data_IF_837617906198
#
_entry.id   IF_837617906198
#
_cell.length_a   1.000
_cell.length_b   1.000
_cell.length_c   1.000
_cell.angle_alpha   90.00
_cell.angle_beta   90.00
_cell.angle_gamma   90.00
#
_symmetry.space_group_name_H-M   'P 1'
#
loop_
_entity.id
_entity.type
_entity.pdbx_description
1 polymer ?
#
# COMPACT_ATOMS: atom_id res chain seq x y z
N UNK A 1 -18.48 -1.33 18.36
CA UNK A 1 -18.90 -0.14 17.88
C UNK A 1 -17.83 0.98 18.51
N UNK A 2 -16.76 1.30 18.11
CA UNK A 2 -15.36 2.07 18.80
C UNK A 2 -16.24 3.28 18.23
N UNK A 3 -16.43 4.52 18.35
CA UNK A 3 -16.44 5.54 18.17
C UNK A 3 -15.06 6.33 17.84
N UNK A 4 -14.28 6.69 16.82
CA UNK A 4 -13.69 7.44 15.68
C UNK A 4 -13.41 9.09 16.99
N UNK A 5 -12.23 8.57 17.90
CA UNK A 5 -12.44 10.30 18.73
C UNK A 5 -11.84 10.97 17.41
N UNK A 6 -12.87 11.90 17.07
CA UNK A 6 -12.07 12.91 16.53
C UNK A 6 -11.21 13.81 17.40
N UNK A 7 -9.81 14.35 16.98
CA UNK A 7 -9.31 14.76 18.21
C UNK A 7 -9.69 16.01 18.10
N UNK A 8 -9.66 16.56 19.59
CA UNK A 8 -10.14 18.26 19.71
C UNK A 8 -9.59 19.42 18.79
N UNK A 9 -9.79 20.18 19.20
CA UNK A 9 -8.92 21.63 18.72
C UNK A 9 -7.57 21.65 19.11
N UNK A 10 -7.98 21.46 20.67
CA UNK A 10 -6.92 21.94 22.01
C UNK A 10 -6.26 20.48 21.53
N UNK A 11 -6.56 19.10 20.68
CA UNK A 11 -5.12 18.24 20.75
C UNK A 11 -4.37 18.48 19.87
N UNK A 12 -5.29 18.85 18.32
CA UNK A 12 -4.64 19.61 17.09
C UNK A 12 -3.28 19.98 17.38
N UNK A 13 -3.78 21.55 18.07
CA UNK A 13 -2.89 22.96 18.60
C UNK A 13 -2.35 22.43 19.04
N UNK A 14 -2.07 21.18 20.85
CA UNK A 14 -1.27 20.70 21.26
C UNK A 14 0.47 19.88 20.22
N UNK A 15 -0.64 18.64 19.59
CA UNK A 15 0.53 18.30 18.05
C UNK A 15 1.66 19.04 17.27
N UNK A 16 0.72 20.35 17.02
CA UNK A 16 1.03 21.41 15.94
C UNK A 16 2.43 21.94 16.84
N UNK A 17 1.92 22.36 18.08
CA UNK A 17 3.02 23.33 18.70
C UNK A 17 4.31 22.15 19.36
N UNK A 18 4.01 21.08 19.86
CA UNK A 18 4.64 20.11 20.33
C UNK A 18 5.89 19.89 19.35
N UNK A 19 5.43 19.42 17.56
CA UNK A 19 5.75 19.65 16.41
C UNK A 19 7.40 20.97 15.98
N UNK A 20 6.03 21.98 16.39
CA UNK A 20 7.22 23.55 16.12
C UNK A 20 8.05 23.27 17.01
N UNK A 21 8.19 22.61 18.53
CA UNK A 21 8.88 22.79 19.51
C UNK A 21 10.05 21.71 19.04
N UNK A 22 9.98 20.73 18.24
CA UNK A 22 10.78 19.72 18.51
C UNK A 22 11.73 20.01 16.79
N UNK A 23 10.78 20.72 15.88
CA UNK A 23 11.59 21.18 14.90
C UNK A 23 12.29 22.32 14.79
N UNK A 24 12.49 22.44 16.07
CA UNK A 24 13.50 23.97 16.74
C UNK A 24 12.68 25.35 16.08
N UNK A 25 11.54 25.57 15.75
CA UNK A 25 11.21 26.75 15.14
C UNK A 25 10.69 27.96 16.33
N UNK A 26 11.39 27.44 17.80
CA UNK A 26 11.21 28.11 18.73
C UNK A 26 12.95 27.64 19.60
N UNK A 27 13.92 28.50 20.00
CA UNK A 27 15.31 27.52 20.89
C UNK A 27 14.96 27.86 22.08
N UNK A 28 14.83 28.83 22.89
CA UNK A 28 14.65 28.57 24.25
C UNK A 28 13.43 28.77 25.02
N UNK A 29 12.60 29.61 24.58
CA UNK A 29 11.42 30.51 25.01
C UNK A 29 10.01 30.47 24.12
N UNK A 30 8.95 29.82 24.48
CA UNK A 30 7.20 29.81 23.81
C UNK A 30 7.15 30.95 23.32
N UNK A 31 6.30 31.59 22.47
CA UNK A 31 5.71 32.89 22.57
C UNK A 31 4.83 32.63 23.08
N UNK A 32 3.94 33.67 24.16
CA UNK A 32 3.34 34.11 24.74
C UNK A 32 1.75 33.83 23.77
N UNK A 33 1.37 33.37 24.85
CA UNK A 33 -0.10 33.39 24.71
C UNK A 33 -1.01 33.84 23.38
N UNK A 34 -0.99 35.17 23.72
CA UNK A 34 -1.40 36.37 22.68
C UNK A 34 -0.91 35.52 21.10
N UNK A 35 0.13 35.74 21.02
CA UNK A 35 0.73 36.03 19.48
C UNK A 35 0.42 34.40 19.07
N UNK A 36 0.49 33.33 19.76
CA UNK A 36 0.28 31.92 19.03
C UNK A 36 -1.50 31.94 19.22
N UNK A 37 -2.14 32.72 19.96
CA UNK A 37 -3.99 32.75 19.46
C UNK A 37 -4.29 33.19 18.37
N UNK A 38 -3.34 34.29 17.88
CA UNK A 38 -3.13 35.09 17.15
C UNK A 38 -2.66 34.58 15.80
N UNK A 39 -1.58 33.63 15.86
CA UNK A 39 -1.14 33.19 14.65
C UNK A 39 -1.64 31.72 14.51
N UNK A 40 -2.10 31.12 15.24
CA UNK A 40 -3.05 30.02 14.67
C UNK A 40 -4.20 30.03 14.77
N UNK A 41 -5.11 31.36 14.77
CA UNK A 41 -6.17 31.58 14.83
C UNK A 41 -7.33 31.01 15.68
N UNK A 42 -6.93 30.89 16.56
CA UNK A 42 -7.40 30.02 17.74
C UNK A 42 -7.87 31.09 18.88
N UNK A 43 -8.76 29.90 19.98
CA UNK A 43 -8.61 30.89 21.02
C UNK A 43 -7.97 30.93 22.11
N UNK A 44 -7.64 31.84 22.95
CA UNK A 44 -6.78 32.15 24.16
C UNK A 44 -7.07 30.80 25.15
N UNK A 45 -7.91 30.20 24.86
CA UNK A 45 -8.12 29.00 26.19
C UNK A 45 -7.98 27.75 25.90
N UNK A 46 -7.87 27.53 24.36
CA UNK A 46 -7.63 26.62 23.68
C UNK A 46 -5.47 26.46 23.73
N UNK A 47 -4.83 27.40 23.60
CA UNK A 47 -3.62 27.71 23.27
C UNK A 47 -3.05 27.44 25.16
N UNK A 48 -3.96 28.22 25.87
CA UNK A 48 -3.10 27.62 27.47
C UNK A 48 -3.65 26.47 27.56
N UNK A 49 -4.49 25.06 27.16
CA UNK A 49 -4.68 24.15 27.44
C UNK A 49 -3.77 23.20 26.57
N UNK A 50 -3.26 23.64 25.35
CA UNK A 50 -2.49 23.22 24.69
C UNK A 50 -1.28 23.31 25.63
N UNK A 51 -0.95 24.39 25.85
CA UNK A 51 0.41 24.67 26.93
C UNK A 51 0.96 24.39 27.56
N UNK A 52 -0.67 23.88 28.51
CA UNK A 52 -0.59 22.80 30.15
C UNK A 52 -0.07 21.65 29.37
N UNK A 53 -1.07 21.02 28.38
CA UNK A 53 -0.50 19.90 27.81
C UNK A 53 0.78 19.57 27.83
N UNK A 54 1.48 20.71 27.03
CA UNK A 54 3.19 20.19 27.17
C UNK A 54 3.89 20.61 27.98
N UNK A 55 3.38 21.19 28.96
CA UNK A 55 4.10 21.36 30.23
C UNK A 55 4.14 19.79 30.97
N UNK A 56 2.47 18.99 31.39
CA UNK A 56 2.17 17.84 31.74
C UNK A 56 3.52 16.73 31.09
N UNK A 57 3.83 17.13 29.69
CA UNK A 57 4.41 16.05 28.65
C UNK A 57 6.08 16.70 29.43
N UNK A 58 6.54 17.43 29.95
CA UNK A 58 7.61 18.00 30.14
C UNK A 58 8.15 18.74 29.32
N UNK A 59 7.77 19.05 28.18
CA UNK A 59 8.26 19.75 27.03
C UNK A 59 8.61 21.05 27.17
N UNK A 60 8.00 22.05 27.97
CA UNK A 60 8.13 23.33 28.25
C UNK A 60 8.21 23.30 29.64
N UNK A 61 8.61 24.11 30.63
CA UNK A 61 8.66 24.62 31.69
C UNK A 61 7.93 26.15 32.27
N UNK A 62 6.93 26.26 32.88
CA UNK A 62 6.23 27.34 33.17
C UNK A 62 6.71 28.18 34.31
N UNK A 63 7.07 29.42 33.97
CA UNK A 63 7.96 30.42 35.11
C UNK A 63 7.74 31.29 36.17
N UNK A 64 5.72 31.04 35.87
CA UNK A 64 5.33 31.47 36.47
C UNK A 64 4.27 32.82 35.70
N UNK A 65 3.70 33.60 36.35
CA UNK A 65 2.42 34.72 35.83
C UNK A 65 3.42 35.87 35.12
N UNK A 66 3.23 35.89 34.05
CA UNK A 66 3.77 37.35 32.74
C UNK A 66 5.06 37.15 32.48
N UNK A 67 5.73 35.86 32.79
CA UNK A 67 7.11 35.41 32.17
C UNK A 67 6.85 34.26 31.04
N UNK A 68 7.46 33.93 30.13
CA UNK A 68 7.44 33.49 28.66
C UNK A 68 7.94 31.79 29.48
N UNK A 69 7.60 30.54 29.04
CA UNK A 69 7.64 29.71 29.35
C UNK A 69 8.83 29.12 28.57
N UNK A 70 9.61 28.11 28.98
CA UNK A 70 11.36 27.74 28.90
C UNK A 70 10.64 26.96 28.38
N UNK A 71 11.13 26.24 26.89
CA UNK A 71 11.51 25.12 26.38
C UNK A 71 12.57 24.22 26.94
N UNK A 72 12.24 22.98 27.66
CA UNK A 72 12.93 22.47 27.94
C UNK A 72 14.00 21.66 26.83
N UNK A 73 15.43 22.08 26.80
CA UNK A 73 16.47 21.18 25.90
C UNK A 73 15.98 20.01 26.67
N UNK A 74 15.04 18.90 25.88
CA UNK A 74 16.07 17.54 26.20
C UNK A 74 17.00 17.10 26.50
N UNK A 75 17.52 16.92 27.33
CA UNK A 75 19.30 16.57 27.80
C UNK A 75 19.82 16.45 26.29
N UNK A 76 20.85 16.97 25.96
CA UNK A 76 21.52 17.00 24.23
C UNK A 76 21.44 15.14 24.31
N UNK A 77 20.74 14.67 24.09
CA UNK A 77 20.53 13.23 22.99
C UNK A 77 20.84 13.66 21.97
N UNK A 78 21.94 13.59 21.47
CA UNK A 78 22.28 13.15 20.07
C UNK A 78 21.54 13.91 19.25
N UNK A 79 21.83 14.53 18.31
CA UNK A 79 21.30 15.44 17.51
C UNK A 79 21.02 14.59 16.72
N UNK A 80 19.59 13.83 16.35
CA UNK A 80 18.79 13.37 16.07
C UNK A 80 19.19 13.06 14.40
N UNK A 81 20.44 12.03 14.18
CA UNK A 81 21.04 11.70 12.79
C UNK A 81 20.05 11.24 12.01
N UNK A 82 19.80 12.00 11.47
CA UNK A 82 18.40 11.85 10.46
C UNK A 82 18.85 10.51 10.04
N UNK A 83 18.03 9.82 10.04
CA UNK A 83 18.37 7.89 9.50
C UNK A 83 18.40 8.30 8.01
N UNK A 84 19.06 7.63 7.71
CA UNK A 84 18.78 7.04 5.78
C UNK A 84 18.11 5.99 5.41
N UNK A 85 17.04 6.05 5.19
CA UNK A 85 15.69 4.94 5.09
C UNK A 85 16.21 4.27 3.86
N UNK A 86 16.26 3.26 2.98
CA UNK A 86 16.78 2.78 1.59
C UNK A 86 15.00 1.96 1.45
N UNK A 87 14.49 2.27 0.17
CA UNK A 87 13.12 1.66 -0.20
C UNK A 87 13.51 0.48 -1.28
N UNK A 88 13.61 -0.44 -1.04
CA UNK A 88 13.93 -1.96 -1.50
C UNK A 88 12.47 -2.09 -2.46
N UNK A 89 12.64 -1.66 -3.66
CA UNK A 89 11.01 -2.06 -4.56
C UNK A 89 11.26 -3.29 -5.27
N UNK A 90 10.16 -3.82 -5.76
CA UNK A 90 9.81 -5.41 -6.30
C UNK A 90 10.09 -5.66 -7.80
N UNK A 91 10.36 -3.80 -8.81
CA UNK A 91 10.35 -4.02 -10.05
C UNK A 91 11.28 -2.92 -10.33
N UNK A 92 11.85 -2.58 -10.89
CA UNK A 92 12.97 -1.10 -11.72
C UNK A 92 11.50 -0.57 -12.52
N UNK A 93 11.01 -1.02 -12.97
CA UNK A 93 9.84 -0.19 -14.12
C UNK A 93 9.42 1.32 -13.48
N UNK A 94 9.90 2.41 -14.07
CA UNK A 94 9.74 3.51 -13.57
C UNK A 94 8.23 3.92 -13.55
N UNK A 95 7.11 2.68 -14.34
CA UNK A 95 5.32 3.63 -14.46
C UNK A 95 5.37 2.96 -13.31
N UNK A 96 5.59 2.12 -12.36
CA UNK A 96 5.03 1.40 -11.33
C UNK A 96 5.25 2.51 -10.25
N UNK A 97 6.27 3.44 -10.23
CA UNK A 97 6.32 4.67 -8.92
C UNK A 97 5.12 5.51 -9.51
N UNK A 98 5.29 5.72 -10.71
CA UNK A 98 4.19 7.02 -10.85
C UNK A 98 2.37 6.89 -10.56
N UNK A 99 2.56 5.49 -10.39
CA UNK A 99 1.01 4.83 -9.61
C UNK A 99 1.46 5.02 -8.02
N UNK A 100 1.95 5.51 -7.54
CA UNK A 100 2.31 5.35 -6.17
C UNK A 100 2.59 6.48 -5.64
N UNK A 101 1.51 7.71 -5.73
CA UNK A 101 1.89 8.96 -5.60
C UNK A 101 2.23 9.24 -4.15
N UNK A 102 1.56 8.60 -3.45
CA UNK A 102 1.98 7.79 -1.88
C UNK A 102 3.27 7.70 -1.23
N UNK A 103 3.99 7.05 -1.97
CA UNK A 103 5.23 7.15 -1.89
C UNK A 103 6.21 8.23 -1.71
N UNK A 104 5.69 8.96 -3.23
CA UNK A 104 6.60 10.26 -3.20
C UNK A 104 5.97 11.27 -2.09
N UNK A 105 4.60 11.29 -1.51
CA UNK A 105 3.65 12.30 -0.27
C UNK A 105 4.94 11.72 0.87
N UNK A 106 5.11 9.89 1.14
CA UNK A 106 5.95 9.68 2.09
C UNK A 106 7.27 9.92 2.55
N UNK A 107 8.03 10.00 1.35
CA UNK A 107 9.78 10.49 0.94
C UNK A 107 9.41 11.66 1.34
N UNK A 108 8.20 12.61 1.00
CA UNK A 108 8.76 14.09 1.29
C UNK A 108 8.19 14.25 2.79
N UNK A 109 7.20 13.54 3.42
CA UNK A 109 7.34 13.96 4.83
C UNK A 109 8.10 13.30 5.62
N UNK A 110 8.84 12.61 5.67
CA UNK A 110 10.09 11.85 5.89
C UNK A 110 11.66 12.63 6.03
N UNK A 111 11.45 13.19 4.29
CA UNK A 111 12.47 14.16 4.37
C UNK A 111 12.57 15.96 5.13
N UNK A 112 11.13 15.98 5.12
CA UNK A 112 10.71 17.24 5.94
C UNK A 112 10.92 17.17 7.96
N UNK A 113 10.76 15.80 7.75
CA UNK A 113 11.06 14.91 9.43
C UNK A 113 12.45 14.93 9.86
N UNK A 114 13.82 15.43 8.75
CA UNK A 114 15.06 15.03 8.46
C UNK A 114 16.00 13.87 8.35
N UNK A 115 14.85 13.28 7.90
CA UNK A 115 15.54 11.66 7.50
C UNK A 115 16.02 12.06 5.76
N UNK A 116 16.69 11.38 5.53
CA UNK A 116 16.87 11.06 4.02
C UNK A 116 16.78 9.61 3.40
N UNK A 117 16.10 9.99 2.34
CA UNK A 117 15.38 9.03 1.65
C UNK A 117 15.88 8.21 0.45
N UNK A 118 16.00 7.10 -0.14
CA UNK A 118 16.18 6.65 -1.33
C UNK A 118 16.18 5.52 -1.71
N UNK A 119 15.68 5.41 -3.68
CA UNK A 119 15.55 4.09 -3.64
C UNK A 119 16.61 2.87 -4.00
N UNK A 120 16.34 1.72 -3.64
CA UNK A 120 17.87 0.33 -3.89
C UNK A 120 17.83 0.61 -5.23
N UNK A 121 19.19 0.87 -5.82
CA UNK A 121 20.05 0.85 -6.96
C UNK A 121 19.38 -0.83 -7.75
N UNK A 122 19.48 -1.55 -6.88
CA UNK A 122 18.35 -3.10 -8.05
C UNK A 122 17.07 -3.46 -6.92
N UNK A 123 16.28 -4.15 -7.90
CA UNK A 123 14.66 -3.83 -7.49
C UNK A 123 14.90 -6.03 -6.61
N UNK A 124 13.88 -6.22 -6.18
CA UNK A 124 13.62 -7.58 -5.80
C UNK A 124 13.56 -8.41 -6.98
N UNK A 125 13.23 -7.90 -7.73
CA UNK A 125 12.92 -8.88 -9.33
C UNK A 125 14.28 -8.94 -10.04
N UNK A 126 14.83 -8.10 -10.07
CA UNK A 126 16.21 -8.06 -10.81
C UNK A 126 17.34 -8.89 -9.84
N UNK A 127 16.90 -9.05 -8.65
CA UNK A 127 17.53 -9.56 -7.94
C UNK A 127 17.40 -11.33 -7.52
N UNK A 128 16.28 -11.64 -8.55
CA UNK A 128 15.73 -12.38 -8.34
C UNK A 128 14.46 -13.41 -7.71
N UNK A 129 14.54 -12.07 -6.66
CA UNK A 129 14.11 -12.64 -5.20
C UNK A 129 14.57 -13.79 -4.35
N UNK A 130 15.91 -13.62 -4.85
CA UNK A 130 16.62 -14.93 -4.42
C UNK A 130 17.24 -14.16 -2.76
N UNK A 131 17.07 -14.55 -1.82
CA UNK A 131 17.25 -14.27 -0.61
C UNK A 131 18.91 -14.24 -0.41
N UNK A 132 19.58 -15.04 -0.92
CA UNK A 132 21.07 -15.47 -0.79
C UNK A 132 21.64 -13.70 -1.65
N UNK A 133 21.11 -13.43 -3.10
CA UNK A 133 21.33 -12.03 -3.58
C UNK A 133 20.83 -10.70 -2.82
N UNK A 134 20.19 -11.08 -2.49
CA UNK A 134 19.26 -9.63 -1.85
C UNK A 134 20.18 -9.59 -0.24
N UNK A 135 20.07 -10.67 0.64
CA UNK A 135 20.79 -10.70 1.71
C UNK A 135 22.93 -9.63 1.16
N UNK A 136 23.54 -10.51 0.16
CA UNK A 136 24.50 -9.99 -0.09
C UNK A 136 24.39 -8.14 -0.56
N UNK A 137 23.21 -8.03 -1.26
CA UNK A 137 22.96 -6.29 -1.52
C UNK A 137 22.66 -5.86 -0.39
N UNK A 138 21.66 -6.02 0.32
CA UNK A 138 21.37 -5.17 1.69
C UNK A 138 22.05 -4.99 2.80
N UNK A 139 23.71 -6.22 2.59
CA UNK A 139 25.00 -6.29 3.54
C UNK A 139 25.80 -5.21 3.37
N UNK A 140 25.76 -4.61 2.08
CA UNK A 140 26.45 -3.74 0.98
C UNK A 140 25.92 -2.54 0.87
N UNK A 141 24.83 -2.36 1.48
CA UNK A 141 24.22 -1.08 1.62
C UNK A 141 23.59 -0.36 2.61
N UNK A 142 24.56 0.49 2.75
CA UNK A 142 24.44 1.16 4.18
C UNK A 142 23.08 2.21 4.03
N UNK A 143 22.10 1.56 5.28
CA UNK A 143 21.03 2.05 5.50
C UNK A 143 20.65 2.14 7.02
N UNK A 144 20.25 2.91 7.45
CA UNK A 144 19.23 2.73 9.08
C UNK A 144 17.95 2.43 9.39
N UNK A 145 17.28 1.86 7.86
CA UNK A 145 15.82 1.40 8.09
C UNK A 145 15.69 0.56 6.42
N UNK A 146 15.29 -0.25 6.35
CA UNK A 146 14.75 -0.69 5.33
C UNK A 146 12.71 -0.90 4.55
N UNK A 147 12.36 0.15 3.67
CA UNK A 147 10.98 -0.30 3.59
C UNK A 147 10.84 -1.48 2.18
N UNK A 148 10.56 -2.49 2.42
CA UNK A 148 10.49 -3.29 1.30
C UNK A 148 8.98 -3.61 0.86
N UNK A 149 8.76 -3.25 -0.58
CA UNK A 149 8.02 -3.21 -0.89
C UNK A 149 7.72 -4.62 -1.66
N UNK A 150 6.45 -5.23 -1.37
CA UNK A 150 5.89 -6.18 -1.94
C UNK A 150 6.73 -7.56 -1.98
N UNK A 151 7.52 -7.74 -0.69
CA UNK A 151 8.16 -8.73 -0.41
C UNK A 151 7.83 -10.80 -0.73
N UNK A 152 8.61 -11.08 -1.19
CA UNK A 152 8.12 -12.53 -1.14
C UNK A 152 8.50 -13.05 0.44
N UNK A 153 7.35 -14.47 0.43
CA UNK A 153 7.61 -14.55 2.26
C UNK A 153 8.86 -14.66 2.66
N UNK A 154 10.18 -15.83 1.71
CA UNK A 154 11.10 -15.63 2.14
C UNK A 154 11.88 -14.84 2.57
N UNK A 155 11.99 -13.86 1.16
CA UNK A 155 12.21 -12.06 1.62
C UNK A 155 12.02 -11.04 2.79
N UNK A 156 10.65 -11.48 3.56
CA UNK A 156 10.07 -10.91 4.08
C UNK A 156 10.55 -11.83 5.79
N UNK A 157 10.79 -12.90 5.69
CA UNK A 157 11.29 -13.90 6.83
C UNK A 157 12.82 -13.15 7.36
N UNK A 158 13.44 -13.19 6.10
CA UNK A 158 15.07 -13.12 6.06
C UNK A 158 15.23 -11.75 7.04
N UNK A 159 14.17 -10.40 6.04
CA UNK A 159 14.49 -9.18 6.82
C UNK A 159 13.76 -9.32 8.05
N UNK A 160 12.49 -10.04 8.71
CA UNK A 160 12.63 -10.27 10.23
C UNK A 160 13.49 -10.18 10.96
N UNK A 161 14.47 -11.15 10.62
CA UNK A 161 15.55 -11.81 11.39
C UNK A 161 16.60 -10.56 11.16
N UNK A 162 16.81 -10.08 10.34
CA UNK A 162 17.73 -9.20 9.92
C UNK A 162 17.96 -7.51 10.79
N UNK A 163 19.17 -7.54 11.60
CA UNK A 163 19.55 -6.32 12.66
C UNK A 163 19.27 -4.86 12.36
N UNK A 164 19.23 -4.86 11.11
CA UNK A 164 18.48 -3.09 10.44
C UNK A 164 17.31 -3.32 10.54
N UNK A 165 16.07 -2.31 11.27
CA UNK A 165 14.71 -1.81 11.83
C UNK A 165 14.46 -2.28 9.79
N UNK A 166 13.38 -3.15 9.76
CA UNK A 166 12.84 -3.22 8.22
C UNK A 166 10.77 -3.20 8.28
N UNK A 167 10.21 -2.45 7.13
CA UNK A 167 9.19 -2.56 7.54
C UNK A 167 8.54 -3.18 5.96
N UNK A 168 7.37 -4.39 6.16
CA UNK A 168 7.31 -4.64 4.61
C UNK A 168 5.79 -3.72 4.28
N UNK A 169 5.85 -3.14 3.59
CA UNK A 169 4.92 -2.53 2.25
C UNK A 169 4.33 -3.22 1.76
N UNK A 170 3.25 -3.75 1.68
CA UNK A 170 2.56 -5.27 1.30
C UNK A 170 3.24 -6.14 0.99
N UNK A 171 3.47 -7.27 0.50
CA UNK A 171 4.00 -8.41 0.08
C UNK A 171 3.35 -9.50 1.31
N UNK A 172 3.65 -10.95 1.26
CA UNK A 172 3.78 -11.90 1.62
C UNK A 172 4.07 -12.12 3.39
N UNK A 173 3.55 -10.85 3.94
CA UNK A 173 3.70 -10.86 5.40
C UNK A 173 3.11 -11.95 6.41
N UNK A 174 1.69 -12.21 6.35
CA UNK A 174 1.73 -13.61 7.13
C UNK A 174 2.69 -14.42 8.09
N UNK A 175 2.40 -14.52 9.27
CA UNK A 175 3.07 -14.94 10.14
C UNK A 175 4.46 -14.91 10.80
N UNK A 176 4.73 -13.81 10.02
CA UNK A 176 5.99 -13.04 9.67
C UNK A 176 6.60 -11.89 10.97
N UNK A 177 7.02 -12.14 11.86
CA UNK A 177 7.19 -10.95 13.08
C UNK A 177 7.89 -9.77 12.44
N UNK A 178 7.50 -9.19 11.49
CA UNK A 178 8.06 -7.94 10.74
C UNK A 178 6.68 -6.43 11.00
N UNK A 179 7.24 -5.35 11.10
CA UNK A 179 6.46 -4.27 11.13
C UNK A 179 5.83 -3.92 9.90
N UNK A 180 4.39 -4.11 9.58
CA UNK A 180 3.60 -3.75 8.33
C UNK A 180 2.72 -3.17 7.71
N UNK A 181 2.09 -2.75 6.89
CA UNK A 181 0.82 -1.97 6.62
C UNK A 181 0.63 -2.56 5.10
N UNK A 182 -0.72 -2.55 4.52
CA UNK A 182 -1.40 -2.81 3.67
C UNK A 182 -2.61 -2.76 3.05
N UNK A 183 -3.45 -2.70 2.16
CA UNK A 183 -5.04 -2.68 2.23
C UNK A 183 -5.06 -4.59 2.36
N UNK A 184 -6.68 -4.66 3.38
CA UNK A 184 -6.84 -5.97 3.11
C UNK A 184 -7.59 -6.58 2.05
N UNK A 185 -6.77 -6.66 1.27
CA UNK A 185 -7.36 -7.13 -0.37
C UNK A 185 -8.23 -8.68 -0.26
N UNK A 186 -7.55 -9.73 0.62
CA UNK A 186 -8.50 -11.04 0.65
C UNK A 186 -9.95 -10.97 0.93
N UNK A 187 -11.12 -10.25 2.06
CA UNK A 187 -12.11 -9.67 2.30
C UNK A 187 -12.83 -9.74 0.71
N UNK A 188 -12.04 -8.32 0.29
CA UNK A 188 -12.88 -7.97 -0.97
C UNK A 188 -12.63 -8.61 -2.02
N UNK A 189 -11.86 -9.38 -2.34
CA UNK A 189 -11.41 -10.47 -3.38
C UNK A 189 -13.13 -11.53 -3.53
N UNK A 190 -13.08 -11.90 -2.33
CA UNK A 190 -14.38 -12.56 -1.98
C UNK A 190 -15.50 -12.39 -2.63
N UNK A 191 -16.13 -10.72 -2.16
CA UNK A 191 -16.76 -10.03 -2.66
C UNK A 191 -17.27 -9.30 -4.19
N UNK A 192 -16.06 -9.63 -4.91
CA UNK A 192 -15.84 -9.65 -6.39
C UNK A 192 -16.06 -11.06 -6.68
N UNK A 193 -15.55 -12.33 -6.35
CA UNK A 193 -15.49 -13.01 -6.44
C UNK A 193 -17.17 -13.46 -6.69
N UNK A 194 -17.66 -13.63 -5.11
CA UNK A 194 -19.25 -13.49 -5.49
C UNK A 194 -20.28 -13.18 -6.41
N UNK A 195 -19.47 -11.69 -6.94
CA UNK A 195 -20.22 -10.60 -7.71
C UNK A 195 -20.06 -11.45 -8.93
N UNK A 196 -19.33 -11.56 -9.42
CA UNK A 196 -19.10 -12.23 -11.31
C UNK A 196 -19.49 -13.34 -10.84
N UNK A 197 -19.83 -14.67 -9.87
CA UNK A 197 -20.73 -15.65 -9.56
C UNK A 197 -22.47 -15.23 -9.65
N UNK A 198 -22.31 -14.18 -8.82
CA UNK A 198 -23.89 -14.06 -9.12
C UNK A 198 -24.49 -12.85 -10.59
N UNK A 199 -23.90 -12.85 -11.33
CA UNK A 199 -23.67 -12.29 -12.70
C UNK A 199 -23.30 -13.52 -13.71
N UNK A 200 -23.81 -14.61 -13.06
CA UNK A 200 -23.51 -15.90 -13.94
C UNK A 200 -22.10 -16.29 -14.20
N UNK A 201 -20.83 -15.82 -13.93
CA UNK A 201 -19.54 -16.41 -14.64
C UNK A 201 -19.17 -17.54 -13.98
N UNK A 202 -19.28 -17.96 -14.70
CA UNK A 202 -18.35 -19.59 -14.09
C UNK A 202 -17.30 -20.06 -15.11
N UNK A 203 -16.21 -19.59 -15.88
CA UNK A 203 -15.15 -19.90 -16.58
C UNK A 203 -14.63 -17.92 -15.78
N UNK A 204 -13.88 -18.26 -14.45
CA UNK A 204 -13.07 -17.02 -13.89
C UNK A 204 -12.08 -17.57 -14.00
N UNK A 205 -11.12 -16.72 -14.60
CA UNK A 205 -9.30 -16.89 -14.18
C UNK A 205 -9.06 -15.59 -13.69
N UNK A 206 -8.21 -15.41 -12.91
CA UNK A 206 -7.59 -14.62 -12.04
C UNK A 206 -6.15 -14.92 -12.12
N UNK A 207 -5.49 -13.79 -12.80
CA UNK A 207 -4.05 -13.23 -13.43
C UNK A 207 -3.38 -12.94 -12.28
N UNK A 208 -2.02 -13.05 -11.32
CA UNK A 208 -1.55 -12.86 -10.44
C UNK A 208 0.12 -12.94 -10.89
N UNK A 209 0.67 -11.39 -9.83
CA UNK A 209 2.12 -12.24 -10.34
C UNK A 209 2.86 -13.60 -9.49
N UNK A 210 3.59 -14.50 -9.76
CA UNK A 210 4.26 -15.39 -9.45
C UNK A 210 4.40 -15.79 -8.40
N UNK A 211 4.85 -14.77 -6.66
CA UNK A 211 4.89 -14.80 -5.82
C UNK A 211 3.18 -14.49 -5.06
N UNK A 212 2.72 -14.34 -5.75
CA UNK A 212 1.15 -14.78 -5.08
C UNK A 212 0.35 -15.91 -5.56
N UNK A 213 0.90 -16.59 -6.43
CA UNK A 213 0.32 -17.59 -6.83
C UNK A 213 1.37 -19.18 -6.24
N UNK A 214 2.73 -18.93 -6.40
CA UNK A 214 3.63 -19.87 -6.27
C UNK A 214 4.57 -19.93 -4.62
N UNK A 215 5.04 -20.58 -3.92
CA UNK A 215 4.18 -22.17 -4.01
C UNK A 215 3.39 -22.19 -3.31
N UNK A 216 2.55 -21.59 -3.18
CA UNK A 216 1.07 -21.87 -2.60
C UNK A 216 0.45 -20.51 -2.86
N UNK A 217 -0.51 -20.43 -3.13
CA UNK A 217 -1.78 -18.86 -3.25
C UNK A 217 -1.63 -18.05 -2.27
N UNK A 218 -1.24 -17.34 -2.53
CA UNK A 218 -1.17 -15.72 -1.63
C UNK A 218 -2.88 -15.97 -0.65
N UNK A 219 -3.06 -14.89 0.15
CA UNK A 219 -4.63 -15.05 0.95
C UNK A 219 -5.43 -14.12 -0.14
N UNK A 220 -5.44 -13.80 -1.44
CA UNK A 220 -6.82 -13.42 -2.16
C UNK A 220 -6.98 -13.71 -3.27
N UNK A 221 -5.53 -15.04 -3.69
CA UNK A 221 -5.67 -16.26 -4.89
C UNK A 221 -6.29 -17.27 -3.48
N UNK A 222 -6.34 -17.42 -2.79
CA UNK A 222 -6.75 -18.26 -2.15
C UNK A 222 -8.24 -18.18 -1.48
N UNK A 223 -8.51 -17.06 -1.18
CA UNK A 223 -9.78 -16.74 -0.73
C UNK A 223 -10.61 -16.82 -2.75
N UNK A 224 -10.41 -16.30 -3.21
CA UNK A 224 -10.57 -16.35 -4.81
C UNK A 224 -10.97 -18.16 -4.89
N UNK A 225 -10.25 -18.83 -4.89
CA UNK A 225 -10.50 -20.44 -5.43
C UNK A 225 -11.03 -20.92 -4.22
N UNK A 226 -11.25 -20.72 -3.09
CA UNK A 226 -11.88 -20.41 -2.15
C UNK A 226 -13.73 -20.47 -2.43
N UNK A 227 -13.81 -19.38 -2.54
CA UNK A 227 -15.52 -19.04 -3.38
C UNK A 227 -15.47 -19.30 -4.90
N UNK A 228 -14.86 -19.84 -5.66
CA UNK A 228 -14.98 -20.85 -6.74
C UNK A 228 -15.35 -22.46 -6.28
N UNK A 229 -14.57 -22.66 -5.78
CA UNK A 229 -15.41 -23.99 -5.19
C UNK A 229 -16.27 -23.87 -4.11
N UNK A 230 -16.52 -23.26 -3.59
CA UNK A 230 -17.72 -22.93 -2.49
C UNK A 230 -19.42 -23.20 -3.33
N UNK A 231 -18.84 -22.47 -5.09
CA UNK A 231 -20.28 -22.15 -5.54
C UNK A 231 -20.35 -23.24 -6.57
N UNK A 232 -19.52 -24.45 -5.76
CA UNK A 232 -19.51 -25.67 -7.26
C UNK A 232 -18.88 -25.74 -8.14
N UNK A 233 -18.01 -24.42 -8.56
CA UNK A 233 -17.46 -24.02 -9.82
C UNK A 233 -16.76 -25.01 -10.14
N UNK A 234 -16.10 -25.96 -11.32
CA UNK A 234 -14.69 -26.94 -11.16
C UNK A 234 -13.65 -25.78 -11.21
N UNK A 235 -12.65 -26.20 -10.06
CA UNK A 235 -11.50 -25.50 -9.88
C UNK A 235 -9.98 -26.04 -10.42
N UNK A 236 -9.27 -25.26 -11.39
CA UNK A 236 -8.11 -25.99 -11.70
C UNK A 236 -7.13 -24.96 -12.05
N UNK A 237 -6.10 -25.34 -13.25
CA UNK A 237 -4.74 -24.65 -13.60
C UNK A 237 -5.82 -23.01 -14.03
N UNK A 238 -6.45 -23.21 -14.61
CA UNK A 238 -7.57 -22.26 -16.10
C UNK A 238 -7.59 -21.17 -14.12
N UNK A 239 -7.75 -21.41 -13.39
CA UNK A 239 -8.33 -20.06 -12.43
C UNK A 239 -7.05 -19.26 -12.29
N UNK A 240 -6.05 -19.93 -11.65
CA UNK A 240 -4.92 -19.26 -11.54
C UNK A 240 -3.74 -19.95 -11.98
N UNK A 241 -4.20 -19.49 -13.41
CA UNK A 241 -3.02 -19.80 -14.73
C UNK A 241 -0.84 -19.24 -14.15
N UNK A 242 -0.44 -20.39 -13.91
CA UNK A 242 0.91 -19.88 -13.74
C UNK A 242 1.44 -19.68 -15.54
N UNK A 243 2.08 -18.17 -16.18
CA UNK A 243 2.55 -17.68 -16.52
C UNK A 243 4.06 -16.98 -16.64
N UNK A 244 5.08 -16.93 -17.44
CA UNK A 244 5.82 -15.75 -17.63
C UNK A 244 5.81 -14.54 -17.63
N UNK A 245 6.60 -13.60 -16.35
CA UNK A 245 6.36 -12.18 -15.90
C UNK A 245 6.88 -11.21 -16.63
N UNK A 246 6.68 -11.45 -18.28
CA UNK A 246 6.96 -10.83 -19.04
C UNK A 246 5.94 -10.19 -20.18
N UNK A 247 6.12 -9.53 -20.94
CA UNK A 247 5.18 -8.97 -21.96
C UNK A 247 4.69 -10.38 -22.70
N UNK A 248 5.44 -10.79 -23.11
CA UNK A 248 5.19 -11.80 -24.32
C UNK A 248 4.51 -12.78 -23.28
N UNK A 249 5.29 -13.11 -22.68
CA UNK A 249 4.32 -14.60 -21.33
C UNK A 249 2.82 -14.01 -21.25
N UNK A 250 2.26 -12.43 -21.05
CA UNK A 250 1.45 -12.38 -20.31
C UNK A 250 0.51 -12.01 -21.55
N UNK A 251 0.80 -11.73 -22.93
CA UNK A 251 0.05 -12.02 -24.06
C UNK A 251 -0.01 -13.26 -24.73
N UNK A 252 0.63 -14.19 -24.46
CA UNK A 252 0.68 -15.41 -24.45
C UNK A 252 0.04 -16.45 -23.72
N UNK A 253 0.05 -16.30 -22.31
CA UNK A 253 -1.34 -16.46 -21.74
C UNK A 253 -2.72 -16.16 -21.81
N UNK A 254 -2.51 -14.74 -22.18
CA UNK A 254 -4.36 -14.11 -22.99
C UNK A 254 -4.50 -15.02 -24.15
N UNK A 255 -3.74 -15.28 -25.02
CA UNK A 255 -3.78 -16.16 -26.25
C UNK A 255 -4.28 -17.90 -25.78
N UNK A 256 -3.60 -18.47 -25.51
CA UNK A 256 -3.49 -19.64 -24.83
C UNK A 256 -5.14 -19.86 -24.23
N UNK A 257 -5.52 -18.61 -23.23
CA UNK A 257 -7.05 -18.82 -22.60
C UNK A 257 -7.64 -18.10 -23.60
N UNK A 258 -7.82 -17.90 -24.27
CA UNK A 258 -8.62 -17.29 -25.40
C UNK A 258 -8.84 -18.20 -26.46
N UNK A 259 -7.84 -19.05 -26.64
CA UNK A 259 -7.88 -20.13 -27.94
C UNK A 259 -8.37 -21.13 -27.61
N UNK A 260 -8.00 -21.49 -26.37
CA UNK A 260 -8.69 -23.16 -25.55
C UNK A 260 -10.02 -22.74 -24.78
N UNK A 261 -10.01 -22.27 -23.83
CA UNK A 261 -10.91 -22.31 -22.90
C UNK A 261 -11.27 -20.49 -22.28
N UNK A 262 -12.23 -19.56 -23.51
CA UNK A 262 -12.28 -18.27 -23.43
C UNK A 262 -12.96 -18.00 -21.91
N UNK A 263 -12.78 -17.07 -21.07
CA UNK A 263 -12.54 -16.91 -19.86
C UNK A 263 -13.90 -15.65 -20.01
N UNK A 264 -15.19 -16.14 -19.46
CA UNK A 264 -15.74 -14.63 -19.12
C UNK A 264 -15.88 -13.96 -18.10
N UNK A 265 -14.87 -13.88 -17.25
CA UNK A 265 -14.21 -13.20 -16.31
C UNK A 265 -13.46 -13.15 -16.31
N UNK A 266 -11.83 -11.72 -16.20
CA UNK A 266 -10.64 -12.09 -15.60
C UNK A 266 -10.65 -10.97 -14.25
N UNK A 267 -9.95 -11.37 -13.40
CA UNK A 267 -9.88 -10.83 -12.19
C UNK A 267 -7.99 -10.78 -12.46
N UNK A 268 -7.92 -9.47 -12.21
CA UNK A 268 -6.44 -8.17 -13.27
C UNK A 268 -5.57 -7.95 -11.63
N UNK A 269 -4.36 -8.83 -10.75
CA UNK A 269 -3.72 -8.00 -9.84
C UNK A 269 -3.26 -6.79 -10.03
N UNK A 270 -2.98 -6.53 -11.21
CA UNK A 270 -2.31 -4.90 -11.06
C UNK A 270 -3.09 -4.06 -12.44
N UNK A 271 -2.91 -2.77 -12.43
CA UNK A 271 -3.38 -1.97 -13.18
C UNK A 271 -2.88 -2.33 -14.61
N UNK A 272 -1.35 -2.54 -14.49
CA UNK A 272 -0.48 -2.21 -16.21
C UNK A 272 -1.53 -3.49 -17.07
N UNK A 273 -1.61 -4.43 -16.15
CA UNK A 273 -2.09 -6.18 -16.77
C UNK A 273 -3.09 -5.53 -16.91
N UNK A 274 -4.29 -4.72 -16.61
CA UNK A 274 -5.80 -4.35 -16.88
C UNK A 274 -6.18 -3.36 -18.07
N UNK A 275 -4.62 -2.86 -18.11
CA UNK A 275 -4.61 -1.94 -19.75
C UNK A 275 -4.32 -3.05 -20.61
N UNK A 276 -3.01 -3.74 -20.26
CA UNK A 276 -2.89 -4.52 -21.64
C UNK A 276 -3.76 -5.45 -21.77
N UNK A 277 -4.53 -6.15 -20.88
CA UNK A 277 -6.16 -6.81 -21.03
C UNK A 277 -6.81 -6.14 -22.18
N UNK A 278 -7.10 -4.91 -21.68
CA UNK A 278 -8.11 -4.29 -22.04
C UNK A 278 -7.53 -4.26 -23.98
N UNK A 279 -6.37 -3.96 -24.07
CA UNK A 279 -5.65 -3.69 -25.50
C UNK A 279 -5.82 -4.89 -25.87
N UNK A 280 -5.27 -5.52 -25.62
CA UNK A 280 -5.47 -7.10 -26.43
C UNK A 280 -6.61 -7.73 -26.77
N UNK A 281 -7.97 -7.43 -26.16
CA UNK A 281 -9.32 -7.76 -26.27
C UNK A 281 -9.82 -7.16 -27.13
N UNK A 282 -9.34 -5.37 -27.64
CA UNK A 282 -9.89 -4.78 -28.29
C UNK A 282 -9.59 -5.20 -29.43
N UNK A 283 -8.05 -5.38 -29.82
CA UNK A 283 -7.46 -5.76 -31.09
C UNK A 283 -8.11 -7.15 -31.55
N UNK A 284 -8.78 -7.67 -30.79
CA UNK A 284 -9.34 -9.22 -31.25
C UNK A 284 -11.26 -8.58 -30.94
N UNK A 285 -11.42 -7.60 -31.17
CA UNK A 285 -12.67 -7.35 -31.30
C UNK A 285 -14.10 -7.90 -30.14
N UNK A 286 -12.93 -8.59 -29.27
CA UNK A 286 -13.53 -8.57 -27.63
C UNK A 286 -14.35 -7.43 -26.97
N UNK A 287 -15.25 -7.38 -26.86
CA UNK A 287 -16.15 -6.69 -25.67
C UNK A 287 -15.86 -6.66 -24.77
N UNK A 288 -15.78 -5.89 -24.05
CA UNK A 288 -15.95 -5.00 -22.28
C UNK A 288 -16.82 -4.30 -22.54
N UNK A 289 -18.14 -5.03 -21.13
CA UNK A 289 -18.25 -5.92 -20.48
C UNK A 289 -18.58 -7.39 -21.18
N UNK A 290 -19.35 -7.03 -22.79
CA UNK A 290 -20.33 -7.89 -22.94
C UNK A 290 -19.84 -9.21 -23.39
N UNK A 291 -18.32 -9.43 -24.01
CA UNK A 291 -17.97 -10.84 -24.00
C UNK A 291 -16.64 -11.07 -23.01
N UNK A 292 -16.59 -10.16 -22.23
CA UNK A 292 -15.80 -10.70 -21.07
C UNK A 292 -15.78 -9.59 -20.02
N UNK A 293 -16.16 -10.40 -18.67
CA UNK A 293 -15.87 -8.95 -17.38
C UNK A 293 -14.44 -8.76 -16.80
N UNK A 294 -13.84 -7.61 -17.20
CA UNK A 294 -12.71 -7.08 -15.90
C UNK A 294 -12.78 -6.56 -14.66
N UNK A 295 -12.13 -7.30 -14.12
CA UNK A 295 -12.02 -6.55 -12.24
C UNK A 295 -10.49 -6.29 -12.17
N UNK A 296 -10.30 -5.25 -12.20
CA UNK A 296 -8.56 -5.08 -11.26
C UNK A 296 -8.32 -5.12 -10.21
N UNK A 297 -7.66 -5.67 -9.10
CA UNK A 297 -7.55 -5.82 -7.75
C UNK A 297 -6.42 -4.59 -7.23
N UNK A 298 -6.17 -3.93 -7.61
CA UNK A 298 -5.70 -2.51 -7.36
C UNK A 298 -6.41 -1.55 -7.93
N UNK A 299 -6.06 -0.23 -7.67
CA UNK A 299 -6.18 1.06 -8.16
C UNK A 299 -5.70 1.93 -8.61
N UNK A 300 -5.39 2.26 -10.21
CA UNK A 300 -4.77 3.55 -10.36
C UNK A 300 -5.32 4.55 -10.83
N UNK A 301 -4.69 5.85 -11.16
CA UNK A 301 -5.27 7.45 -11.34
C UNK A 301 -6.10 7.01 -12.93
N UNK A 302 -4.85 6.15 -13.86
CA UNK A 302 -5.72 6.04 -15.13
C UNK A 302 -6.88 5.72 -15.24
N UNK A 303 -7.49 5.47 -14.11
CA UNK A 303 -9.12 4.44 -14.07
C UNK A 303 -9.90 6.01 -14.40
N UNK A 304 -9.56 6.59 -13.66
CA UNK A 304 -10.69 7.94 -13.68
C UNK A 304 -10.53 8.49 -15.25
N UNK A 305 -9.90 8.26 -16.36
CA UNK A 305 -9.70 8.43 -17.80
C UNK A 305 -10.49 7.40 -18.59
N UNK A 306 -11.09 6.13 -17.49
CA UNK A 306 -11.25 5.16 -18.64
C UNK A 306 -12.90 5.13 -18.80
N UNK A 307 -13.44 5.09 -20.00
CA UNK A 307 -14.99 4.83 -20.44
C UNK A 307 -15.16 3.71 -21.10
N UNK A 308 -15.78 2.60 -20.39
CA UNK A 308 -16.64 2.53 -19.49
C UNK A 308 -16.11 2.51 -18.32
N UNK A 309 -16.41 2.72 -16.85
CA UNK A 309 -15.49 2.69 -15.37
C UNK A 309 -14.75 1.35 -15.33
N UNK A 310 -14.12 1.47 -14.82
CA UNK A 310 -13.03 0.33 -14.33
C UNK A 310 -14.11 -0.01 -13.03
N UNK A 311 -13.79 -1.40 -13.21
CA UNK A 311 -14.34 -2.41 -11.73
C UNK A 311 -13.10 -2.44 -10.91
N UNK A 312 -12.78 -2.21 -10.12
CA UNK A 312 -11.41 -1.99 -9.37
C UNK A 312 -11.37 -2.01 -7.75
N UNK A 313 -10.73 -2.61 -6.92
CA UNK A 313 -10.32 -2.28 -5.71
C UNK A 313 -9.54 -1.20 -4.98
N UNK A 314 -10.42 -0.08 -4.71
CA UNK A 314 -10.02 1.17 -4.16
C UNK A 314 -9.91 0.85 -2.17
N UNK A 315 -8.47 1.60 -1.57
CA UNK A 315 -8.24 1.79 -0.67
C UNK A 315 -7.43 2.79 0.23
N UNK A 316 -7.54 3.53 0.94
CA UNK A 316 -6.96 5.29 1.26
C UNK A 316 -5.28 4.41 1.95
N UNK A 317 -4.19 5.30 0.96
CA UNK A 317 -3.23 4.99 1.46
C UNK A 317 -2.87 5.62 2.38
N UNK A 318 -3.64 6.89 2.57
CA UNK A 318 -3.27 7.87 4.38
C UNK A 318 -2.73 6.96 5.62
N UNK A 319 -3.49 5.89 5.88
CA UNK A 319 -3.30 5.10 6.73
C UNK A 319 -2.37 4.36 6.85
N UNK A 320 -1.89 3.90 5.54
CA UNK A 320 -0.48 3.30 5.26
C UNK A 320 0.74 4.07 5.46
N UNK A 321 0.51 5.24 4.81
CA UNK A 321 1.92 6.77 5.33
C UNK A 321 2.02 7.20 6.46
N UNK A 322 0.84 7.49 7.56
CA UNK A 322 0.72 7.81 8.92
C UNK A 322 1.22 6.76 9.37
N UNK A 323 1.31 5.08 9.20
CA UNK A 323 2.02 3.78 9.95
C UNK A 323 3.36 4.14 9.93
N UNK A 324 3.89 4.15 8.54
CA UNK A 324 5.33 4.27 8.12
C UNK A 324 6.12 5.39 8.73
N UNK A 325 5.52 6.49 8.61
CA UNK A 325 6.04 7.55 9.93
C UNK A 325 6.60 7.33 11.06
N UNK A 326 5.21 7.12 11.77
CA UNK A 326 5.10 6.69 12.98
C UNK A 326 6.26 5.35 13.06
N UNK A 327 6.19 4.60 12.65
CA UNK A 327 7.43 3.14 12.69
C UNK A 327 8.82 3.54 12.20
N UNK A 328 8.99 5.03 11.33
CA UNK A 328 10.05 5.40 11.65
C UNK A 328 10.65 6.34 13.08
N UNK A 329 9.67 6.95 13.06
CA UNK A 329 9.76 7.83 14.40
C UNK A 329 10.21 6.88 15.77
N UNK A 330 9.60 5.71 15.71
CA UNK A 330 9.62 4.74 16.78
C UNK A 330 11.21 4.14 16.35
N UNK A 331 11.75 3.67 15.43
CA UNK A 331 13.21 3.55 14.62
C UNK A 331 14.28 4.68 15.41
N UNK A 332 13.94 5.60 14.86
CA UNK A 332 14.64 7.39 15.70
C UNK A 332 14.55 6.94 16.83
N UNK A 333 14.06 6.62 17.85
CA UNK A 333 13.77 6.39 19.35
C UNK A 333 14.86 5.47 19.31
N UNK A 334 15.12 4.36 19.17
CA UNK A 334 15.84 3.07 19.07
C UNK A 334 14.71 2.19 20.28
N UNK A 335 12.82 1.95 19.92
CA UNK A 335 12.15 1.39 19.66
C UNK A 335 11.71 0.26 18.93
N UNK A 336 11.56 -0.57 19.48
CA UNK A 336 10.91 -1.96 18.60
C UNK A 336 9.34 -1.85 18.08
N UNK A 337 9.07 -2.03 17.44
CA UNK A 337 8.03 -1.46 16.54
C UNK A 337 7.33 -2.90 15.51
N UNK A 338 6.89 -4.17 15.97
CA UNK A 338 6.35 -5.06 14.83
C UNK A 338 5.09 -5.01 14.82
N UNK A 339 4.08 -4.19 15.10
CA UNK A 339 2.89 -4.38 14.62
C UNK A 339 2.78 -4.54 13.14
N UNK A 340 1.31 -4.85 12.99
CA UNK A 340 0.48 -5.12 11.64
C UNK A 340 -0.03 -4.60 11.38
N UNK A 341 -0.06 -3.84 10.01
CA UNK A 341 -1.51 -2.66 9.91
C UNK A 341 -2.24 -3.10 8.89
N UNK A 342 -3.59 -3.49 8.68
CA UNK A 342 -4.38 -3.61 7.56
C UNK A 342 -5.25 -2.69 7.37
N UNK A 343 -4.97 -2.03 6.03
CA UNK A 343 -6.49 -0.49 5.97
C UNK A 343 -7.40 -1.36 4.88
N UNK A 344 -8.63 -0.84 5.49
CA UNK A 344 -10.16 -1.40 5.04
C UNK A 344 -9.92 -1.14 3.43
N UNK A 345 -10.06 -2.01 2.66
CA UNK A 345 -9.85 -2.04 1.01
C UNK A 345 -11.75 -1.97 0.59
N UNK A 346 -12.08 -1.26 -0.42
CA UNK A 346 -13.13 -1.80 -0.99
C UNK A 346 -13.03 -2.06 -2.57
N UNK A 347 -14.34 -2.78 -3.27
CA UNK A 347 -14.74 -3.24 -4.41
C UNK A 347 -15.77 -1.57 -4.84
N UNK A 348 -15.38 -1.10 -5.90
CA UNK A 348 -15.80 -0.10 -6.34
C UNK A 348 -16.37 -0.67 -8.15
N UNK A 349 -17.40 -0.90 -7.95
CA UNK A 349 -18.32 -1.17 -9.06
C UNK A 349 -17.84 -0.41 -10.41
N UNK A 350 -17.81 -1.26 -11.55
CA UNK A 350 -17.73 -0.42 -13.25
C UNK A 350 -18.00 -0.92 -13.92
N UNK A 351 -18.20 -0.38 -15.04
CA UNK A 351 -18.95 -0.59 -16.51
C UNK A 351 -18.22 -2.04 -17.40
N UNK A 352 -16.96 -2.06 -16.49
CA UNK A 352 -16.32 -3.03 -17.10
C UNK A 352 -16.66 -4.96 -16.77
N UNK A 353 -17.74 -4.60 -15.99
CA UNK A 353 -18.42 -5.70 -15.58
C UNK A 353 -19.89 -5.80 -16.12
N UNK A 354 -20.46 -7.02 -16.46
CA UNK A 354 -21.75 -7.43 -16.69
C UNK A 354 -22.26 -9.23 -16.91
N UNK A 355 -23.10 -8.83 -17.11
CA UNK A 355 -23.85 -10.65 -17.11
C UNK A 355 -22.81 -11.26 -17.39
N UNK A 356 -22.57 -12.43 -17.68
CA UNK A 356 -22.13 -13.71 -18.23
C UNK A 356 -22.86 -13.71 -19.70
N UNK A 357 -21.45 -13.92 -20.62
CA UNK A 357 -22.41 -13.84 -22.09
C UNK A 357 -23.07 -15.64 -21.98
N UNK A 358 -24.46 -15.33 -22.72
CA UNK A 358 -25.09 -16.37 -23.26
C UNK A 358 -24.48 -17.25 -24.13
N UNK A 359 -24.13 -18.41 -23.81
CA UNK A 359 -23.88 -19.52 -24.71
C UNK A 359 -22.37 -19.10 -25.63
N UNK A 360 -21.99 -20.02 -26.20
CA UNK A 360 -20.54 -19.88 -26.99
C UNK A 360 -20.28 -18.98 -27.92
N UNK A 361 -21.32 -17.58 -27.41
CA UNK A 361 -21.07 -16.81 -28.55
C UNK A 361 -19.08 -16.23 -29.27
N UNK A 362 -17.99 -16.71 -28.42
CA UNK A 362 -16.62 -16.44 -28.64
C UNK A 362 -16.62 -17.78 -29.56
N UNK A 363 -17.02 -18.66 -29.92
CA UNK A 363 -16.50 -19.82 -30.67
C UNK A 363 -17.58 -19.64 -31.96
N UNK A 364 -18.65 -19.19 -31.96
CA UNK A 364 -19.35 -18.52 -32.98
C UNK A 364 -18.38 -17.63 -34.25
N UNK A 365 -17.51 -17.19 -33.80
CA UNK A 365 -17.13 -16.24 -34.85
C UNK A 365 -15.61 -16.55 -35.63
N UNK A 366 -15.20 -17.89 -35.12
CA UNK A 366 -14.24 -18.20 -35.87
C UNK A 366 -14.45 -19.42 -37.38
N UNK A 367 -15.69 -19.36 -37.80
CA UNK A 367 -16.80 -20.20 -38.71
C UNK A 367 -17.04 -19.22 -39.62
N UNK A 368 -16.26 -18.63 -39.95
CA UNK A 368 -16.93 -17.23 -40.94
C UNK A 368 -15.66 -16.67 -41.57
#
# INVERSE_FOLDING_TARGET
MSLSRFSSITEQVTDLLRTGIHNGRWQQTMPGRTRLALELQVSHKTIERALCNLETEGLILGQGKGRKRLIVEAPENEARQGLRIAFLKDSALPYEIGDMSYILELRHLLEEAGHTTFFSEKSLKELGMDVGRIAAFVTHTEADAWIIIAGSHPVLEWFSKYSTPSFALFGRRKGIPIASAGPDKPPVCVTVTRHLIALGHQRITMIVQKQHRSPKPGGSAEAFLKEIKTAGISSGTFNLPDWEESKEGFVALLESLFEHTPPTAIILDEAFQFHAAVYFLATRGIRIPKDVSLVCMDSAPSFAWCEPSVAHIHWDARPVVRRIVRWIDNVARGKEDKRQTLTKAKFIEGGTIGEAPHGNSLYSKKKG
#
